data_IF_512134213741
#
_entry.id   IF_512134213741
#
_cell.length_a   1.000
_cell.length_b   1.000
_cell.length_c   1.000
_cell.angle_alpha   90.00
_cell.angle_beta   90.00
_cell.angle_gamma   90.00
#
_symmetry.space_group_name_H-M   'P 1'
#
loop_
_entity.id
_entity.type
_entity.pdbx_description
1 polymer ?
#
# COMPACT_ATOMS: atom_id res chain seq x y z
N UNK A 1 -11.92 -14.99 -21.39
CA UNK A 1 -12.11 -13.79 -20.34
C UNK A 1 -10.58 -14.00 -19.24
N UNK A 2 -9.45 -12.82 -19.12
CA UNK A 2 -8.71 -13.04 -18.64
C UNK A 2 -8.72 -13.02 -17.23
N UNK A 3 -8.55 -13.84 -16.85
CA UNK A 3 -8.04 -13.83 -14.72
C UNK A 3 -7.57 -13.31 -14.70
N UNK A 4 -7.71 -11.94 -14.44
CA UNK A 4 -7.24 -11.07 -13.54
C UNK A 4 -6.45 -11.52 -12.17
N UNK A 5 -4.78 -11.27 -12.55
CA UNK A 5 -3.70 -11.44 -11.35
C UNK A 5 -3.90 -10.76 -10.44
N UNK A 6 -5.05 -10.35 -9.72
CA UNK A 6 -5.14 -9.95 -7.94
C UNK A 6 -5.54 -10.70 -7.17
N UNK A 7 -4.03 -11.67 -7.24
CA UNK A 7 -3.99 -13.26 -6.09
C UNK A 7 -3.16 -12.29 -4.91
N UNK A 8 -3.46 -11.20 -4.58
CA UNK A 8 -2.20 -10.26 -3.22
C UNK A 8 -3.48 -10.21 -2.58
N UNK A 9 -4.14 -10.20 -1.56
CA UNK A 9 -5.04 -9.64 -0.36
C UNK A 9 -4.77 -8.59 -0.36
N UNK A 10 -4.38 -7.56 -1.02
CA UNK A 10 -4.69 -5.69 -0.82
C UNK A 10 -5.75 -5.56 -1.78
N UNK A 11 -6.16 -4.89 -0.85
CA UNK A 11 -7.47 -3.85 -1.29
C UNK A 11 -6.92 -2.98 -2.57
N UNK A 12 -7.87 -3.38 -3.67
CA UNK A 12 -7.51 -2.45 -4.91
C UNK A 12 -7.71 -0.72 -4.23
N UNK A 13 -8.41 -0.56 -3.45
CA UNK A 13 -9.31 0.48 -3.24
C UNK A 13 -8.30 1.31 -2.14
N UNK A 14 -7.65 0.53 -1.09
CA UNK A 14 -6.55 0.73 -0.14
C UNK A 14 -5.23 1.50 -1.05
N UNK A 15 -4.74 0.04 -2.47
CA UNK A 15 -3.90 1.00 -2.86
C UNK A 15 -3.68 2.25 -3.55
N UNK A 16 -5.27 2.55 -4.04
CA UNK A 16 -5.95 3.59 -4.86
C UNK A 16 -5.42 4.75 -4.07
N UNK A 17 -5.67 4.81 -2.75
CA UNK A 17 -5.73 5.62 -1.59
C UNK A 17 -4.05 6.13 -1.29
N UNK A 18 -3.58 4.76 -0.94
CA UNK A 18 -2.22 5.19 -0.86
C UNK A 18 -1.36 5.87 -2.23
N UNK A 19 -1.85 5.76 -3.45
CA UNK A 19 -1.53 5.93 -4.73
C UNK A 19 -1.49 7.67 -5.08
N UNK A 20 -2.66 7.99 -4.23
CA UNK A 20 -3.52 9.15 -4.21
C UNK A 20 -2.29 10.14 -3.49
N UNK A 21 -2.17 9.46 -2.11
CA UNK A 21 -1.66 10.49 -1.08
C UNK A 21 -0.07 10.13 -1.62
N UNK A 22 0.74 9.38 -2.19
CA UNK A 22 2.07 9.73 -2.44
C UNK A 22 1.74 10.49 -3.53
N UNK A 23 0.95 10.71 -4.58
CA UNK A 23 0.99 11.90 -5.52
C UNK A 23 1.20 13.17 -5.06
N UNK A 24 0.12 13.41 -4.00
CA UNK A 24 -0.18 14.30 -3.56
C UNK A 24 1.11 14.85 -3.09
N UNK A 25 2.08 14.20 -1.88
CA UNK A 25 2.74 14.48 -1.17
C UNK A 25 4.27 15.11 -1.49
N UNK A 26 4.16 16.19 -1.18
CA UNK A 26 5.40 17.14 -1.07
C UNK A 26 5.85 18.10 0.01
N UNK A 27 7.07 18.34 -0.11
CA UNK A 27 7.62 18.35 1.17
C UNK A 27 7.17 20.15 0.90
N UNK A 28 7.01 20.25 2.42
CA UNK A 28 6.60 21.69 3.03
C UNK A 28 7.70 22.43 3.56
N UNK A 29 7.04 23.41 2.88
CA UNK A 29 8.48 24.64 3.57
C UNK A 29 8.57 25.16 4.52
N UNK A 30 7.19 25.14 5.46
CA UNK A 30 6.76 25.51 6.55
C UNK A 30 6.91 24.45 7.91
N UNK A 31 7.04 23.23 7.33
CA UNK A 31 6.82 22.44 8.50
C UNK A 31 7.44 20.80 7.48
N UNK A 32 8.80 20.60 7.04
CA UNK A 32 9.65 19.68 6.64
C UNK A 32 8.99 18.34 6.92
N UNK A 33 8.72 18.32 8.47
CA UNK A 33 8.63 17.36 9.02
C UNK A 33 7.58 16.31 8.95
N UNK A 34 6.28 17.42 8.82
CA UNK A 34 5.52 16.61 8.38
C UNK A 34 5.12 15.85 7.04
N UNK A 35 5.90 15.63 6.32
CA UNK A 35 6.47 15.45 5.13
C UNK A 35 7.10 13.96 5.16
N UNK A 36 8.25 13.90 6.08
CA UNK A 36 8.69 12.61 6.12
C UNK A 36 7.68 11.29 7.20
N UNK A 37 6.87 12.41 8.48
CA UNK A 37 5.88 11.59 9.08
C UNK A 37 4.56 10.94 7.86
N UNK A 38 4.20 12.19 7.13
CA UNK A 38 3.24 11.23 6.06
C UNK A 38 4.06 10.42 5.65
N UNK A 39 4.82 10.03 4.91
CA UNK A 39 5.89 9.12 4.04
C UNK A 39 6.00 7.55 4.80
N UNK A 40 6.27 8.39 6.27
CA UNK A 40 6.13 6.71 6.70
C UNK A 40 5.21 6.13 7.10
N UNK A 41 4.26 6.78 7.47
CA UNK A 41 2.76 6.41 7.44
C UNK A 41 2.16 5.56 6.32
N UNK A 42 2.48 6.01 4.98
CA UNK A 42 2.13 5.61 3.95
C UNK A 42 2.81 4.35 3.84
N UNK A 43 4.39 3.89 3.89
CA UNK A 43 4.64 2.86 3.80
C UNK A 43 5.02 2.00 4.88
N UNK A 44 4.32 2.13 6.34
CA UNK A 44 4.08 0.98 7.43
C UNK A 44 2.37 0.45 6.71
N UNK A 45 1.61 1.75 6.31
CA UNK A 45 0.04 1.15 5.77
C UNK A 45 0.76 -0.24 4.48
N UNK A 46 1.69 0.11 3.45
CA UNK A 46 1.95 -0.41 2.57
C UNK A 46 2.72 -2.01 3.08
N UNK A 47 3.16 -1.78 4.05
CA UNK A 47 3.78 -2.95 4.34
C UNK A 47 3.09 -4.11 4.70
N UNK A 48 2.26 -3.55 5.84
CA UNK A 48 1.38 -3.72 6.46
C UNK A 48 0.43 -5.28 5.70
N UNK A 49 -0.34 -4.09 4.71
CA UNK A 49 -1.07 -4.99 3.48
C UNK A 49 -0.39 -6.04 2.50
N UNK A 50 0.82 -5.48 2.43
CA UNK A 50 2.36 -6.71 1.84
C UNK A 50 2.46 -7.69 2.53
N UNK A 51 2.24 -7.73 3.91
CA UNK A 51 2.46 -8.84 5.05
C UNK A 51 0.67 -9.62 4.85
N UNK A 52 0.25 -9.00 4.93
CA UNK A 52 -1.14 -9.71 4.90
C UNK A 52 -1.30 -10.65 3.50
N UNK A 53 -1.09 -9.95 2.06
CA UNK A 53 -1.09 -10.53 1.20
C UNK A 53 -0.23 -11.83 0.93
N UNK A 54 1.08 -11.50 1.62
CA UNK A 54 1.97 -12.92 1.96
C UNK A 54 0.95 -14.12 2.58
N UNK A 55 0.36 -14.01 3.42
CA UNK A 55 0.10 -15.22 4.53
C UNK A 55 -0.99 -15.38 3.82
N UNK A 56 -1.74 -14.85 3.43
CA UNK A 56 -2.96 -15.64 2.25
C UNK A 56 -2.65 -16.27 1.20
N UNK A 57 -1.46 -15.79 0.21
CA UNK A 57 -1.05 -16.56 -0.26
C UNK A 57 -0.26 -17.77 0.10
N UNK A 58 0.22 -17.64 1.49
CA UNK A 58 0.69 -19.10 2.36
C UNK A 58 -0.51 -19.81 2.54
N UNK A 59 -1.13 -19.46 3.13
CA UNK A 59 -2.33 -20.30 3.85
C UNK A 59 -3.46 -20.92 2.33
N UNK A 60 -3.01 -20.09 1.62
CA UNK A 60 -3.87 -20.68 0.13
C UNK A 60 -2.73 -21.39 -0.82
N UNK A 61 -2.73 -22.90 -0.70
CA UNK A 61 -1.72 -23.34 -1.55
C UNK A 61 -2.07 -23.40 -3.31
N UNK A 62 -1.55 -22.86 -4.48
CA UNK A 62 -2.64 -23.21 -5.44
C UNK A 62 -2.32 -24.92 -6.03
N UNK A 63 -3.40 -25.56 -5.34
CA UNK A 63 -3.89 -26.73 -6.27
C UNK A 63 -3.00 -26.74 -7.65
#
# INVERSE_FOLDING_TARGET
MAKSLTSAGVSPEMLHEMARRVERLTVSRRDPEAFFVERSEIADALRKEAWKAEREARETPRA
#
